data_IF_438335728939
#
_entry.id   IF_438335728939
#
_cell.length_a   1.000
_cell.length_b   1.000
_cell.length_c   1.000
_cell.angle_alpha   90.00
_cell.angle_beta   90.00
_cell.angle_gamma   90.00
#
_symmetry.space_group_name_H-M   'P 1'
#
loop_
_entity.id
_entity.type
_entity.pdbx_description
1 polymer ?
#
# COMPACT_ATOMS: atom_id res chain seq x y z
N UNK A 1 20.63 -8.62 1.54
CA UNK A 1 20.46 -8.13 2.64
C UNK A 1 19.52 -6.98 2.69
N UNK A 2 19.81 -5.59 2.26
CA UNK A 2 19.23 -4.06 2.59
C UNK A 2 18.49 -4.18 1.96
N UNK A 3 18.39 -5.06 0.36
CA UNK A 3 17.12 -4.81 -0.45
C UNK A 3 16.27 -5.68 -0.33
N UNK A 4 16.06 -6.99 0.46
CA UNK A 4 15.14 -8.19 1.16
C UNK A 4 14.74 -6.92 2.11
N UNK A 5 15.13 -6.54 3.20
CA UNK A 5 14.49 -6.06 4.47
C UNK A 5 13.58 -4.65 3.24
N UNK A 6 13.83 -3.77 2.41
CA UNK A 6 12.94 -3.11 2.13
C UNK A 6 12.39 -3.24 0.95
N UNK A 7 12.12 -4.73 0.69
CA UNK A 7 10.89 -4.86 -0.28
C UNK A 7 9.99 -6.02 0.81
N UNK A 8 10.58 -7.00 1.88
CA UNK A 8 9.59 -7.30 2.84
C UNK A 8 8.79 -5.55 3.83
N UNK A 9 9.33 -4.59 4.19
CA UNK A 9 9.02 -4.27 4.72
C UNK A 9 7.54 -3.24 3.66
N UNK A 10 7.97 -3.26 2.07
CA UNK A 10 6.90 -2.27 1.40
C UNK A 10 5.73 -3.43 1.33
N UNK A 11 5.72 -5.07 1.39
CA UNK A 11 4.34 -5.67 1.32
C UNK A 11 4.02 -5.31 2.69
N UNK A 12 4.37 -5.37 3.54
CA UNK A 12 3.94 -5.03 5.08
C UNK A 12 2.98 -3.68 4.78
N UNK A 13 3.77 -2.40 4.87
CA UNK A 13 2.92 -1.46 3.72
C UNK A 13 2.14 -1.69 3.12
N UNK A 14 2.09 -2.18 2.25
CA UNK A 14 0.84 -2.49 0.77
C UNK A 14 -0.45 -3.56 1.72
N UNK A 15 0.19 -4.46 2.65
CA UNK A 15 -0.91 -5.10 3.55
C UNK A 15 -1.67 -4.09 4.47
N UNK A 16 -0.76 -3.44 5.19
CA UNK A 16 -1.66 -2.12 5.82
C UNK A 16 -2.57 -1.53 5.20
N UNK A 17 -2.05 -0.81 4.08
CA UNK A 17 -3.14 0.21 3.02
C UNK A 17 -4.20 -0.57 2.90
N UNK A 18 -4.18 -2.12 2.36
CA UNK A 18 -5.53 -3.17 2.29
C UNK A 18 -6.35 -2.92 3.37
N UNK A 19 -5.63 -3.07 4.67
CA UNK A 19 -6.24 -3.24 5.70
C UNK A 19 -6.99 -2.12 6.19
N UNK A 20 -6.21 -0.76 5.88
CA UNK A 20 -6.69 0.59 6.03
C UNK A 20 -8.30 0.87 5.20
N UNK A 21 -8.02 0.04 3.61
CA UNK A 21 -9.44 0.12 3.07
C UNK A 21 -10.69 -0.45 4.16
N UNK A 22 -10.40 -1.50 4.63
CA UNK A 22 -11.76 -2.39 5.33
C UNK A 22 -12.41 -1.65 6.66
N UNK A 23 -11.01 -0.87 7.19
CA UNK A 23 -11.08 -0.35 8.37
C UNK A 23 -11.78 1.13 8.42
N UNK A 24 -11.27 2.01 6.99
CA UNK A 24 -11.67 3.27 6.56
C UNK A 24 -11.43 4.37 7.37
N UNK A 25 -11.16 5.50 7.15
CA UNK A 25 -11.39 6.88 7.19
C UNK A 25 -12.96 6.70 7.34
N UNK A 26 -13.10 6.77 8.96
CA UNK A 26 -14.67 6.31 9.14
C UNK A 26 -14.79 7.97 9.68
N UNK A 27 -14.43 8.91 10.17
CA UNK A 27 -14.22 10.03 10.78
C UNK A 27 -14.36 11.42 9.25
N UNK A 28 -14.61 10.93 8.13
CA UNK A 28 -15.77 12.00 7.23
C UNK A 28 -16.89 11.89 7.67
N UNK A 29 -17.64 12.97 7.62
CA UNK A 29 -19.14 13.55 7.11
C UNK A 29 -19.75 13.22 6.12
N UNK A 30 -18.72 13.93 4.88
CA UNK A 30 -18.66 13.54 3.56
C UNK A 30 -18.85 12.66 3.15
N UNK A 31 -19.59 11.42 2.27
CA UNK A 31 -19.16 9.91 1.82
C UNK A 31 -18.76 10.13 0.39
N UNK A 32 -18.96 10.48 -0.26
CA UNK A 32 -17.86 11.49 -1.24
C UNK A 32 -16.73 11.10 -1.03
N UNK A 33 -16.27 12.01 -0.42
CA UNK A 33 -14.57 12.03 0.59
C UNK A 33 -14.44 11.03 0.94
N UNK A 34 -15.15 10.60 2.17
CA UNK A 34 -14.54 9.10 2.69
C UNK A 34 -14.86 8.10 1.72
N UNK A 35 -15.41 7.71 0.32
CA UNK A 35 -15.28 6.93 -0.71
C UNK A 35 -13.67 7.07 -1.84
N UNK A 36 -13.57 8.52 -1.95
CA UNK A 36 -12.47 8.83 -2.15
C UNK A 36 -11.08 8.21 -1.25
N UNK A 37 -11.23 8.91 -0.46
CA UNK A 37 -9.82 8.36 0.44
C UNK A 37 -9.75 6.60 0.76
N UNK A 38 -10.98 6.64 0.67
CA UNK A 38 -10.66 4.63 0.60
C UNK A 38 -10.15 4.04 -0.70
N UNK A 39 -10.96 4.62 -1.93
CA UNK A 39 -10.68 3.88 -3.24
C UNK A 39 -9.14 4.23 -3.38
N UNK A 40 -8.33 5.72 -2.63
CA UNK A 40 -7.15 5.86 -3.07
C UNK A 40 -6.14 4.81 -2.54
N UNK A 41 -6.65 3.97 -1.27
CA UNK A 41 -5.44 2.88 -0.27
C UNK A 41 -5.07 1.74 -1.45
N UNK A 42 -6.31 1.45 -2.58
CA UNK A 42 -5.86 0.04 -3.66
C UNK A 42 -4.79 0.40 -4.13
N UNK A 43 -4.63 1.82 -4.98
CA UNK A 43 -3.77 1.93 -6.34
C UNK A 43 -2.33 2.04 -5.67
N UNK A 44 -2.61 2.72 -4.15
CA UNK A 44 -1.23 2.83 -3.36
C UNK A 44 -0.95 1.90 -3.24
N UNK A 45 -1.62 0.97 -2.07
CA UNK A 45 -1.21 -0.61 -2.10
C UNK A 45 -0.67 -1.70 -3.43
N UNK A 46 -1.22 -1.36 -4.69
CA UNK A 46 -0.63 -2.07 -5.53
C UNK A 46 0.51 -1.31 -6.05
N UNK A 47 1.18 -0.12 -5.94
CA UNK A 47 2.16 0.42 -6.33
C UNK A 47 3.40 -0.33 -5.91
N UNK A 48 3.16 0.10 -4.78
CA UNK A 48 3.75 -0.75 -3.54
C UNK A 48 4.44 -2.80 -3.77
N UNK A 49 3.27 -3.15 -3.83
CA UNK A 49 3.68 -4.55 -4.16
C UNK A 49 4.56 -4.53 -5.68
N UNK A 50 4.26 -3.45 -6.71
CA UNK A 50 5.15 -3.93 -7.89
C UNK A 50 6.12 -2.87 -7.57
N UNK A 51 6.95 -2.29 -6.64
CA UNK A 51 8.03 -1.88 -6.31
C UNK A 51 8.78 -3.29 -5.33
N UNK A 52 8.22 -3.77 -4.83
CA UNK A 52 8.27 -4.79 -3.84
C UNK A 52 9.16 -6.17 -4.42
N UNK A 53 8.25 -5.84 -5.38
CA UNK A 53 8.70 -6.98 -6.52
C UNK A 53 10.23 -6.63 -7.68
N UNK A 54 10.39 -5.25 -7.97
CA UNK A 54 11.14 -5.06 -8.49
C UNK A 54 12.33 -5.18 -7.58
N UNK A 55 12.24 -4.58 -6.54
CA UNK A 55 13.54 -4.40 -5.77
C UNK A 55 13.70 -6.52 -4.77
N UNK A 56 12.93 -6.88 -5.18
CA UNK A 56 13.60 -8.14 -4.71
C UNK A 56 13.82 -8.86 -6.03
N UNK A 57 13.37 -8.56 -7.15
CA UNK A 57 14.07 -9.22 -8.68
C UNK A 57 15.63 -8.99 -8.67
N UNK A 58 16.21 -8.18 -7.73
CA UNK A 58 17.42 -7.58 -8.13
C UNK A 58 17.66 -6.78 -9.35
N UNK A 59 16.69 -6.70 -10.02
CA UNK A 59 17.08 -5.47 -11.31
C UNK A 59 17.21 -3.96 -11.20
N UNK A 60 17.70 -3.68 -9.78
CA UNK A 60 17.98 -2.31 -9.38
C UNK A 60 19.06 -2.85 -8.60
N UNK A 61 19.53 -4.13 -8.49
CA UNK A 61 20.96 -4.82 -7.60
C UNK A 61 22.32 -4.43 -8.18
#
# INVERSE_FOLDING_TARGET
MAHEGLAIFLIVLGALLLLGFYFGPNNEIRLVKRNEGKIMLIPSAAILFVLAIILFSGVIG
#
